data_IF_173059159191
#
_entry.id   IF_173059159191
#
_cell.length_a   1.000
_cell.length_b   1.000
_cell.length_c   1.000
_cell.angle_alpha   90.00
_cell.angle_beta   90.00
_cell.angle_gamma   90.00
#
_symmetry.space_group_name_H-M   'P 1'
#
loop_
_entity.id
_entity.type
_entity.pdbx_description
1 polymer ?
#
# COMPACT_ATOMS: atom_id res chain seq x y z
N UNK A 1 4.66 -18.29 15.32
CA UNK A 1 3.47 -17.43 14.62
C UNK A 1 3.79 -16.32 14.35
N UNK A 2 3.87 -16.32 12.65
CA UNK A 2 4.81 -14.76 12.16
C UNK A 2 3.37 -14.46 11.17
N UNK A 3 3.28 -13.22 10.55
CA UNK A 3 2.18 -12.75 9.80
C UNK A 3 2.98 -13.01 8.06
N UNK A 4 2.61 -13.27 7.01
CA UNK A 4 2.76 -13.54 5.81
C UNK A 4 2.75 -12.30 5.45
N UNK A 5 3.78 -11.37 4.40
CA UNK A 5 3.72 -10.66 3.72
C UNK A 5 2.30 -10.18 3.11
N UNK A 6 1.53 -11.54 2.50
CA UNK A 6 0.55 -11.35 1.83
C UNK A 6 -1.16 -11.39 2.52
N UNK A 7 -0.42 -11.24 4.11
CA UNK A 7 -1.66 -12.16 4.60
C UNK A 7 -2.08 -10.60 5.41
N UNK A 8 -3.64 -10.18 5.55
CA UNK A 8 -3.94 -9.25 6.18
C UNK A 8 -4.22 -9.27 8.02
N UNK A 9 -4.31 -8.14 8.55
CA UNK A 9 -4.05 -8.01 9.66
C UNK A 9 -4.98 -8.46 10.91
N UNK A 10 -6.26 -8.68 9.68
CA UNK A 10 -7.35 -9.83 10.44
C UNK A 10 -7.50 -10.97 10.57
N UNK A 11 -6.48 -11.24 9.46
CA UNK A 11 -6.92 -13.08 9.20
C UNK A 11 -5.84 -13.07 10.05
N UNK A 12 -4.29 -12.35 10.58
CA UNK A 12 -3.36 -12.81 11.31
C UNK A 12 -4.28 -12.90 12.91
N UNK A 13 -4.87 -11.71 13.30
CA UNK A 13 -5.24 -11.70 14.37
C UNK A 13 -6.30 -12.55 14.52
N UNK A 14 -7.19 -13.08 14.03
CA UNK A 14 -8.25 -14.79 14.08
C UNK A 14 -6.99 -15.78 14.53
N UNK A 15 -6.08 -16.20 13.32
CA UNK A 15 -5.07 -17.53 13.96
C UNK A 15 -4.36 -16.81 15.84
N UNK A 16 -3.78 -15.53 15.73
CA UNK A 16 -3.37 -15.61 16.81
C UNK A 16 -4.61 -15.78 18.10
N UNK A 17 -5.71 -15.24 18.15
CA UNK A 17 -6.72 -15.29 19.01
C UNK A 17 -7.00 -17.00 19.07
N UNK A 18 -7.05 -17.89 18.29
CA UNK A 18 -7.40 -19.21 18.55
C UNK A 18 -6.14 -19.83 18.91
N UNK A 19 -4.75 -19.51 19.01
CA UNK A 19 -3.76 -19.97 19.17
C UNK A 19 -3.74 -19.90 20.68
N UNK A 20 -4.13 -18.22 20.99
CA UNK A 20 -4.39 -17.91 22.44
C UNK A 20 -5.55 -18.82 23.14
N UNK A 21 -6.51 -18.75 23.14
CA UNK A 21 -7.69 -19.57 23.32
C UNK A 21 -7.34 -21.06 23.27
N UNK A 22 -6.58 -21.67 22.70
CA UNK A 22 -5.82 -23.28 22.56
C UNK A 22 -5.22 -23.18 23.72
N UNK A 23 -4.19 -22.58 23.56
CA UNK A 23 -3.03 -22.21 25.23
C UNK A 23 -3.81 -22.44 26.13
N UNK A 24 -4.79 -21.53 26.85
CA UNK A 24 -6.27 -20.79 28.02
C UNK A 24 -6.73 -22.70 28.01
N UNK A 25 -7.21 -23.21 26.81
CA UNK A 25 -8.07 -24.55 26.96
C UNK A 25 -6.93 -25.24 28.02
N UNK A 26 -5.71 -25.49 27.30
CA UNK A 26 -4.63 -26.35 27.92
C UNK A 26 -4.31 -25.91 29.25
N UNK A 27 -4.77 -24.85 30.19
CA UNK A 27 -4.64 -24.18 31.42
C UNK A 27 -3.18 -23.83 31.26
N UNK A 28 -2.71 -23.08 29.74
CA UNK A 28 -1.79 -21.89 30.26
C UNK A 28 -2.64 -20.66 29.74
N UNK A 29 -2.21 -19.77 30.84
CA UNK A 29 -2.44 -18.58 30.89
C UNK A 29 -1.41 -17.79 30.14
N UNK A 30 -1.28 -16.64 28.91
CA UNK A 30 -0.55 -15.82 28.54
C UNK A 30 -1.18 -14.67 29.47
N UNK A 31 -0.06 -13.39 30.07
CA UNK A 31 -0.53 -12.16 29.51
C UNK A 31 -0.60 -11.69 28.68
N UNK A 32 -2.04 -11.00 28.92
CA UNK A 32 -2.09 -10.21 27.80
C UNK A 32 -1.08 -9.28 27.07
N UNK A 33 0.09 -8.12 28.00
CA UNK A 33 1.12 -7.93 27.74
C UNK A 33 2.42 -9.17 26.69
N UNK A 34 2.20 -10.43 27.19
CA UNK A 34 3.30 -10.73 26.54
C UNK A 34 2.60 -11.23 25.04
N UNK A 35 0.74 -11.71 24.91
CA UNK A 35 0.57 -11.58 23.90
C UNK A 35 1.08 -10.40 22.93
N UNK A 36 0.44 -9.22 23.63
CA UNK A 36 0.84 -7.91 22.56
C UNK A 36 2.33 -7.82 22.08
N UNK A 37 3.19 -7.98 22.83
CA UNK A 37 4.65 -7.96 22.78
C UNK A 37 4.75 -9.66 21.06
N UNK A 38 4.68 -10.50 21.55
CA UNK A 38 4.48 -11.37 20.16
C UNK A 38 3.72 -11.15 19.28
N UNK A 39 2.81 -10.22 18.89
CA UNK A 39 1.89 -9.68 17.92
C UNK A 39 2.57 -8.46 17.19
N UNK A 40 3.25 -7.68 18.35
CA UNK A 40 4.35 -6.44 17.67
C UNK A 40 5.35 -6.94 16.82
N UNK A 41 5.82 -8.08 17.29
CA UNK A 41 7.12 -8.77 16.82
C UNK A 41 6.32 -9.87 15.99
N UNK A 42 6.15 -10.02 15.42
CA UNK A 42 5.61 -11.06 14.21
C UNK A 42 5.01 -10.31 12.97
N UNK A 43 4.60 -9.24 13.03
CA UNK A 43 4.33 -8.32 11.61
C UNK A 43 5.18 -8.30 10.77
N UNK A 44 4.97 -8.05 9.72
CA UNK A 44 6.46 -7.84 8.70
C UNK A 44 6.58 -6.38 8.53
N UNK A 45 8.10 -6.17 8.17
CA UNK A 45 8.73 -5.15 7.78
C UNK A 45 7.80 -3.67 7.82
N UNK A 46 6.87 -3.78 7.13
CA UNK A 46 6.25 -2.72 6.39
C UNK A 46 5.35 -1.79 7.57
N UNK A 47 4.88 -2.80 9.12
CA UNK A 47 4.64 -2.29 9.81
C UNK A 47 5.78 -1.59 11.08
N UNK A 48 6.48 -1.97 10.70
CA UNK A 48 7.53 -0.84 11.83
C UNK A 48 7.41 0.24 11.78
N UNK A 49 7.29 1.23 11.58
CA UNK A 49 6.71 2.55 11.63
C UNK A 49 5.44 2.51 12.58
N UNK A 50 4.60 1.84 12.36
CA UNK A 50 3.41 1.63 13.98
C UNK A 50 3.42 1.15 14.80
N UNK A 51 4.38 0.09 14.57
CA UNK A 51 4.86 -0.71 15.97
C UNK A 51 5.59 0.46 16.92
N UNK A 52 7.04 0.53 16.20
CA UNK A 52 7.94 1.96 16.59
C UNK A 52 7.09 3.27 17.73
N UNK A 53 5.84 3.26 16.64
CA UNK A 53 4.93 4.61 17.35
C UNK A 53 4.43 3.84 18.69
N UNK A 54 4.03 2.62 18.42
CA UNK A 54 3.24 2.15 20.09
C UNK A 54 4.34 1.57 20.60
N UNK A 55 5.45 1.47 20.45
CA UNK A 55 6.26 1.16 21.56
C UNK A 55 6.65 2.52 21.87
N UNK A 56 7.13 3.64 21.43
CA UNK A 56 7.84 4.94 21.92
C UNK A 56 6.64 5.82 22.50
N UNK A 57 5.43 5.77 22.16
CA UNK A 57 4.51 6.42 22.55
C UNK A 57 3.40 6.27 23.31
N UNK A 58 3.37 4.23 23.74
CA UNK A 58 1.78 3.92 23.93
C UNK A 58 2.44 2.59 25.07
N UNK A 59 1.33 3.08 25.90
CA UNK A 59 2.22 2.30 27.20
C UNK A 59 1.76 0.51 27.27
N UNK A 60 2.31 0.29 26.76
CA UNK A 60 2.74 -1.81 26.09
C UNK A 60 1.87 -2.25 27.25
N UNK A 61 1.90 -1.87 28.63
CA UNK A 61 1.85 -3.06 29.68
C UNK A 61 0.30 -2.62 29.94
N UNK A 62 -0.26 -1.54 29.35
CA UNK A 62 -1.59 -1.23 29.52
C UNK A 62 -2.55 -1.51 27.99
N UNK A 63 -1.68 -1.14 27.05
CA UNK A 63 -2.52 -1.90 25.95
C UNK A 63 -3.50 -2.80 25.63
N UNK A 64 -4.29 -2.82 25.47
CA UNK A 64 -5.07 -4.58 24.86
C UNK A 64 -4.63 -4.61 23.50
N UNK A 65 -4.97 -5.97 23.12
CA UNK A 65 -4.57 -6.70 22.37
C UNK A 65 -5.41 -6.23 21.39
N UNK A 66 -6.79 -6.35 21.10
CA UNK A 66 -7.74 -5.40 20.64
C UNK A 66 -7.45 -4.24 20.22
N UNK A 67 -6.82 -3.10 21.14
CA UNK A 67 -6.62 -2.02 20.19
C UNK A 67 -5.10 -2.22 19.49
N UNK A 68 -4.16 -2.76 19.76
CA UNK A 68 -2.69 -3.17 18.76
C UNK A 68 -3.65 -3.62 17.43
N UNK A 69 -4.42 -4.80 17.53
CA UNK A 69 -5.12 -4.90 16.35
C UNK A 69 -5.99 -3.90 15.41
N UNK A 70 -6.63 -3.03 16.17
CA UNK A 70 -7.26 -1.93 15.55
C UNK A 70 -6.56 -0.90 15.02
N UNK A 71 -5.13 -0.81 15.55
CA UNK A 71 -4.14 0.40 15.25
C UNK A 71 -3.45 -0.19 14.01
N UNK A 72 -3.15 -1.22 14.07
CA UNK A 72 -2.63 -2.22 12.68
C UNK A 72 -3.19 -2.53 11.39
N UNK A 73 -4.71 -2.50 11.66
CA UNK A 73 -5.61 -2.43 10.57
C UNK A 73 -6.01 -0.74 10.38
N UNK A 74 -5.62 -0.18 10.75
CA UNK A 74 -6.01 1.32 10.86
C UNK A 74 -4.65 1.98 9.86
N UNK A 75 -3.49 1.11 9.89
CA UNK A 75 -2.53 1.75 9.13
C UNK A 75 -2.25 0.85 7.92
N UNK A 76 -2.98 -0.46 7.91
CA UNK A 76 -2.59 -1.52 6.47
C UNK A 76 -3.19 -0.16 5.56
N UNK A 77 -4.83 0.45 6.32
CA UNK A 77 -5.86 0.86 5.18
C UNK A 77 -5.07 2.09 4.60
N UNK A 78 -4.66 2.55 5.39
CA UNK A 78 -3.31 3.82 5.45
C UNK A 78 -2.32 3.53 3.77
N UNK A 79 -1.51 2.20 4.55
CA UNK A 79 -0.91 1.63 3.03
C UNK A 79 -1.29 1.55 1.82
N UNK A 80 -2.21 0.60 2.03
CA UNK A 80 -3.57 0.64 1.06
C UNK A 80 -4.09 1.70 -0.24
N UNK A 81 -4.28 2.60 0.70
CA UNK A 81 -4.64 4.04 0.28
C UNK A 81 -3.57 4.67 -0.54
N UNK A 82 -2.70 4.91 -0.21
CA UNK A 82 -1.12 5.29 -0.49
C UNK A 82 -0.55 4.63 -1.84
N UNK A 83 -0.73 3.24 -1.86
CA UNK A 83 -0.64 2.67 -2.99
C UNK A 83 -1.24 2.77 -4.17
N UNK A 84 -2.70 3.01 -4.15
CA UNK A 84 -3.80 3.03 -5.26
C UNK A 84 -3.32 4.86 -5.42
N UNK A 85 -3.23 5.64 -4.85
CA UNK A 85 -3.05 6.95 -5.25
C UNK A 85 -1.49 6.75 -5.90
N UNK A 86 -0.57 6.51 -5.77
CA UNK A 86 1.13 6.20 -6.66
C UNK A 86 0.34 5.56 -7.93
N UNK A 87 -0.49 4.70 -8.08
CA UNK A 87 -0.78 3.99 -9.00
C UNK A 87 -1.35 4.62 -10.12
N UNK A 88 -2.12 5.36 -9.62
CA UNK A 88 -3.37 6.21 -9.93
C UNK A 88 -2.05 7.53 -10.82
N UNK A 89 -1.15 8.12 -10.18
CA UNK A 89 -0.37 9.07 -10.48
C UNK A 89 0.42 8.79 -11.31
N UNK A 90 1.07 7.79 -11.70
CA UNK A 90 1.83 6.81 -12.48
C UNK A 90 1.19 6.29 -13.69
N UNK A 91 -0.70 6.32 -13.59
CA UNK A 91 -1.15 5.51 -14.69
C UNK A 91 -1.54 7.36 -15.42
N UNK A 92 -1.76 8.57 -14.70
CA UNK A 92 -2.29 10.09 -15.14
C UNK A 92 -0.78 10.31 -15.92
N UNK A 93 0.65 10.28 -15.34
CA UNK A 93 1.83 10.30 -15.92
C UNK A 93 1.83 9.74 -17.46
N UNK A 94 1.85 8.41 -17.98
CA UNK A 94 2.20 7.71 -18.86
C UNK A 94 0.81 8.34 -20.18
N UNK A 95 -0.32 8.54 -19.22
CA UNK A 95 -1.37 9.21 -20.31
C UNK A 95 -0.82 10.71 -20.66
N UNK A 96 -0.36 11.49 -19.84
CA UNK A 96 0.18 12.48 -20.63
C UNK A 96 1.38 12.47 -21.55
N UNK A 97 2.00 11.52 -21.33
CA UNK A 97 3.34 11.14 -22.54
C UNK A 97 2.59 10.65 -23.47
N UNK A 98 1.59 9.91 -23.60
CA UNK A 98 1.08 9.81 -25.31
C UNK A 98 0.00 10.71 -25.83
N UNK A 99 -0.61 11.85 -24.87
CA UNK A 99 -0.71 12.90 -25.71
C UNK A 99 -0.13 13.63 -26.37
N UNK A 100 0.98 14.19 -25.57
CA UNK A 100 2.13 14.62 -26.16
C UNK A 100 3.00 13.83 -27.41
N UNK A 101 3.06 12.41 -27.65
CA UNK A 101 3.73 11.50 -28.66
C UNK A 101 2.19 12.18 -29.78
N UNK A 102 0.94 12.13 -29.59
CA UNK A 102 -0.23 12.61 -30.34
C UNK A 102 0.13 13.85 -31.21
N UNK A 103 0.24 15.01 -30.56
CA UNK A 103 0.99 16.05 -30.79
C UNK A 103 1.77 16.35 -31.55
N UNK A 104 2.79 15.32 -31.65
CA UNK A 104 3.60 15.18 -32.72
C UNK A 104 4.16 14.72 -33.59
N UNK A 105 2.67 14.24 -33.85
CA UNK A 105 2.27 13.57 -35.43
C UNK A 105 2.44 14.11 -36.29
N UNK A 106 3.83 13.99 -37.03
CA UNK A 106 4.35 14.60 -38.24
C UNK A 106 3.09 15.29 -39.28
N UNK A 107 2.80 16.44 -39.22
CA UNK A 107 2.26 17.00 -40.15
C UNK A 107 2.15 16.51 -41.55
N UNK A 108 1.76 16.10 -42.36
CA UNK A 108 1.35 15.36 -43.75
C UNK A 108 1.40 16.34 -44.62
N UNK A 109 3.05 16.48 -45.05
CA UNK A 109 3.19 17.61 -45.74
C UNK A 109 2.63 17.34 -47.24
N UNK A 110 2.58 16.51 -47.62
CA UNK A 110 2.00 15.79 -49.02
C UNK A 110 0.36 16.72 -49.06
N UNK A 111 -0.09 17.11 -47.83
CA UNK A 111 -1.50 17.74 -47.93
C UNK A 111 -1.09 19.06 -47.92
N UNK A 112 0.29 20.14 -47.91
CA UNK A 112 0.42 21.29 -48.11
C UNK A 112 0.49 21.29 -49.70
N UNK A 113 -0.24 22.18 -50.08
CA UNK A 113 -0.13 23.07 -51.77
C UNK A 113 0.36 24.36 -51.69
N UNK A 114 1.10 24.15 -52.47
CA UNK A 114 2.63 25.45 -52.75
C UNK A 114 2.07 26.77 -53.24
N UNK A 115 1.69 28.26 -53.12
CA UNK A 115 1.21 28.58 -53.66
C UNK A 115 1.98 29.24 -54.75
N UNK A 116 3.13 28.98 -54.99
CA UNK A 116 3.80 29.87 -56.48
C UNK A 116 3.77 28.58 -57.43
N UNK A 117 3.91 27.30 -56.94
CA UNK A 117 4.29 26.15 -57.91
C UNK A 117 3.02 25.71 -58.22
N UNK A 118 1.39 25.49 -57.23
CA UNK A 118 0.70 24.16 -57.13
C UNK A 118 0.67 23.10 -56.78
N UNK A 119 2.37 22.65 -56.99
CA UNK A 119 2.76 20.97 -56.29
C UNK A 119 2.11 21.32 -55.01
N UNK A 120 1.73 20.03 -54.59
CA UNK A 120 1.61 18.99 -53.36
C UNK A 120 3.03 19.14 -52.55
N UNK A 121 3.16 18.84 -51.30
CA UNK A 121 4.39 17.71 -50.52
C UNK A 121 5.37 19.30 -50.17
N UNK A 122 5.50 20.36 -50.32
CA UNK A 122 6.34 21.45 -49.94
C UNK A 122 6.03 22.91 -49.88
N UNK A 123 6.57 24.06 -49.39
CA UNK A 123 6.22 25.45 -48.90
C UNK A 123 7.48 25.95 -49.92
N UNK A 124 7.06 26.93 -50.80
CA UNK A 124 8.12 27.86 -51.91
C UNK A 124 8.05 27.35 -53.23
#
# INVERSE_FOLDING_TARGET
>A
ISMKESEGVGEFALKLTSLVNEMGALGSKMEDIAVVEKLLRAVPDKFLPIVGTIEQWGDVTKISVMEVIGRLKTYELTLKGRERDQEEEHLMFLRSREKDKQKYRKFDKSKVRCYNCQDHGHYS
#
